data_IF_547993138433
#
_entry.id   IF_547993138433
#
_cell.length_a   1.000
_cell.length_b   1.000
_cell.length_c   1.000
_cell.angle_alpha   90.00
_cell.angle_beta   90.00
_cell.angle_gamma   90.00
#
_symmetry.space_group_name_H-M   'P 1'
#
loop_
_entity.id
_entity.type
_entity.pdbx_description
1 polymer ?
#
# COMPACT_ATOMS: atom_id res chain seq x y z
N UNK A 1 5.14 -3.99 -7.09
CA UNK A 1 4.42 -5.07 -7.86
C UNK A 1 2.72 -4.58 -8.68
N UNK A 2 2.37 -4.04 -7.76
CA UNK A 2 0.93 -3.53 -8.28
C UNK A 2 0.81 -2.43 -9.23
N UNK A 3 1.68 -1.90 -9.08
CA UNK A 3 2.07 -0.56 -10.13
C UNK A 3 2.44 -1.59 -11.06
N UNK A 4 3.90 -1.94 -11.40
CA UNK A 4 3.84 -2.55 -12.25
C UNK A 4 3.19 -3.38 -13.34
N UNK A 5 2.63 -3.91 -12.50
CA UNK A 5 0.98 -5.15 -12.82
C UNK A 5 0.04 -4.56 -13.43
N UNK A 6 -0.89 -3.27 -13.07
CA UNK A 6 -1.82 -2.57 -13.11
C UNK A 6 -1.58 -0.91 -13.26
N UNK A 7 -0.24 -0.45 -13.18
CA UNK A 7 -0.60 1.05 -12.79
C UNK A 7 -1.46 1.40 -11.52
N UNK A 8 -1.76 0.45 -10.30
CA UNK A 8 -2.44 0.87 -9.09
C UNK A 8 -1.27 0.66 -8.16
N UNK A 9 -1.37 2.28 -7.32
CA UNK A 9 -0.81 2.16 -5.94
C UNK A 9 -1.75 1.48 -5.19
N UNK A 10 -1.88 0.56 -4.37
CA UNK A 10 -2.38 0.16 -3.31
C UNK A 10 -2.45 1.16 -1.88
N UNK A 11 -1.48 1.39 -1.73
CA UNK A 11 -1.50 2.46 -0.80
C UNK A 11 -1.00 4.08 -0.65
N UNK A 12 -1.58 4.65 -2.51
CA UNK A 12 -1.45 5.97 -2.81
C UNK A 12 -3.01 6.15 -3.32
N UNK A 13 -3.64 6.22 -2.48
CA UNK A 13 -4.78 6.51 -2.69
C UNK A 13 -5.73 7.66 -3.38
N UNK A 14 -4.63 8.69 -3.30
CA UNK A 14 -5.14 10.17 -3.63
C UNK A 14 -4.80 10.00 -5.34
N UNK A 15 -4.09 9.34 -6.07
CA UNK A 15 -3.61 9.15 -7.06
C UNK A 15 -4.83 8.06 -7.86
N UNK A 16 -5.39 7.23 -7.04
CA UNK A 16 -6.65 6.16 -7.85
C UNK A 16 -7.71 7.07 -7.80
N UNK A 17 -8.09 8.28 -6.68
CA UNK A 17 -9.15 8.80 -6.67
C UNK A 17 -8.80 9.91 -7.79
N UNK A 18 -7.81 10.65 -7.71
CA UNK A 18 -7.87 11.36 -9.26
C UNK A 18 -7.93 10.72 -10.55
N UNK A 19 -7.77 9.79 -10.86
CA UNK A 19 -7.32 8.61 -12.07
C UNK A 19 -8.94 8.51 -12.20
N UNK A 20 -10.09 8.17 -10.96
CA UNK A 20 -11.16 8.26 -10.87
C UNK A 20 -12.03 9.45 -11.50
N UNK A 21 -11.54 10.38 -10.90
CA UNK A 21 -12.44 11.27 -11.46
C UNK A 21 -11.52 11.62 -12.97
N UNK A 22 -10.50 11.61 -13.57
CA UNK A 22 -10.29 11.65 -14.72
C UNK A 22 -11.22 10.61 -15.53
N UNK A 23 -11.50 8.99 -15.16
CA UNK A 23 -12.21 8.27 -15.76
C UNK A 23 -13.98 8.66 -15.96
N UNK A 24 -14.59 9.56 -15.05
CA UNK A 24 -15.82 10.05 -15.10
C UNK A 24 -15.63 11.16 -16.05
N UNK A 25 -14.56 12.08 -15.95
CA UNK A 25 -14.62 13.36 -17.11
C UNK A 25 -14.57 12.75 -18.67
N UNK A 26 -13.98 11.62 -18.83
CA UNK A 26 -13.85 11.10 -20.10
C UNK A 26 -14.97 10.45 -20.94
N UNK A 27 -16.09 10.47 -19.99
CA UNK A 27 -17.44 10.22 -20.47
C UNK A 27 -17.95 11.71 -21.45
N UNK A 28 -17.24 12.52 -20.95
CA UNK A 28 -17.63 14.04 -21.13
C UNK A 28 -16.70 14.84 -22.58
N UNK A 29 -15.86 13.69 -22.91
CA UNK A 29 -14.97 14.30 -24.18
C UNK A 29 -15.40 14.48 -25.22
N UNK A 30 -15.14 14.72 -26.59
CA UNK A 30 -15.01 15.13 -27.85
C UNK A 30 -15.60 13.85 -28.01
N UNK A 31 -17.00 13.92 -29.23
CA UNK A 31 -17.22 12.48 -29.66
C UNK A 31 -16.28 11.27 -29.94
N UNK A 32 -15.00 11.85 -30.76
CA UNK A 32 -14.07 11.38 -30.94
C UNK A 32 -12.74 10.04 -30.09
N UNK A 33 -13.04 11.08 -29.10
CA UNK A 33 -12.25 10.49 -27.98
C UNK A 33 -13.09 10.20 -26.35
N UNK A 34 -14.29 10.16 -26.67
CA UNK A 34 -15.18 9.85 -25.27
C UNK A 34 -15.27 8.63 -25.55
N UNK A 35 -14.89 7.89 -24.04
CA UNK A 35 -15.29 6.32 -23.90
C UNK A 35 -16.42 6.52 -22.91
N UNK A 36 -17.16 5.34 -22.78
CA UNK A 36 -18.13 5.19 -21.90
C UNK A 36 -18.16 3.69 -20.97
N UNK A 37 -18.58 4.45 -19.89
CA UNK A 37 -18.20 3.20 -18.85
C UNK A 37 -16.61 3.53 -18.06
N UNK A 38 -16.18 2.46 -16.91
CA UNK A 38 -15.18 2.16 -16.64
C UNK A 38 -14.60 1.23 -17.31
N UNK A 39 -12.92 1.89 -18.31
CA UNK A 39 -12.30 0.66 -18.09
C UNK A 39 -11.39 0.04 -17.50
N UNK A 40 -10.70 -0.88 -17.75
CA UNK A 40 -10.12 -1.76 -16.64
C UNK A 40 -8.96 -1.75 -15.78
N UNK A 41 -8.18 -0.35 -16.10
CA UNK A 41 -7.53 0.25 -15.13
C UNK A 41 -8.46 1.24 -13.96
N UNK A 42 -9.65 1.90 -14.53
CA UNK A 42 -10.50 2.86 -13.93
C UNK A 42 -11.16 1.87 -13.03
N UNK A 43 -11.47 0.29 -13.14
CA UNK A 43 -12.33 -0.82 -12.44
C UNK A 43 -11.22 -1.41 -11.00
N UNK A 44 -10.12 -1.32 -11.96
CA UNK A 44 -9.01 -1.28 -10.56
C UNK A 44 -8.50 -0.60 -9.23
N UNK A 45 -8.65 0.58 -10.52
CA UNK A 45 -8.97 1.82 -9.12
C UNK A 45 -9.86 2.14 -8.22
N UNK A 46 -10.87 1.73 -8.76
CA UNK A 46 -12.00 1.42 -7.69
C UNK A 46 -11.93 0.13 -6.84
N UNK A 47 -11.49 -0.93 -7.40
CA UNK A 47 -11.13 -2.04 -6.42
C UNK A 47 -10.40 -1.88 -5.61
N UNK A 48 -9.07 -1.13 -5.81
CA UNK A 48 -8.10 -0.72 -4.73
C UNK A 48 -8.79 0.02 -3.81
N UNK A 49 -9.35 1.25 -4.18
CA UNK A 49 -9.88 2.20 -3.31
C UNK A 49 -10.55 1.22 -2.21
N UNK A 50 -11.75 1.06 -2.72
CA UNK A 50 -12.82 0.71 -2.10
C UNK A 50 -12.18 -0.44 -0.85
N UNK A 51 -11.19 -0.93 -1.15
CA UNK A 51 -10.48 -2.21 -0.47
C UNK A 51 -9.50 -1.88 0.82
N UNK A 52 -8.99 -0.94 0.20
CA UNK A 52 -8.22 0.09 1.31
C UNK A 52 -8.97 0.65 2.24
N UNK A 53 -9.94 1.23 1.75
CA UNK A 53 -10.77 1.88 3.05
C UNK A 53 -11.64 0.60 3.60
N UNK A 54 -12.25 -0.46 3.33
CA UNK A 54 -12.54 -1.27 4.44
C UNK A 54 -11.16 -2.00 4.77
N UNK A 55 -10.30 -1.94 4.19
CA UNK A 55 -9.28 -2.33 5.40
C UNK A 55 -8.61 -0.99 6.58
N UNK A 56 -8.67 -0.15 5.73
CA UNK A 56 -8.81 0.86 6.31
C UNK A 56 -9.49 1.27 8.01
N UNK A 57 -10.76 0.56 7.82
CA UNK A 57 -12.45 0.33 8.91
C UNK A 57 -11.62 -0.61 9.59
N UNK A 58 -11.13 -1.69 9.14
CA UNK A 58 -10.88 -2.61 10.38
C UNK A 58 -10.00 -2.08 11.07
N UNK A 59 -8.67 -1.03 11.21
CA UNK A 59 -8.47 0.11 12.40
C UNK A 59 -9.38 -0.08 13.10
N UNK A 60 -10.97 0.27 13.04
CA UNK A 60 -12.19 0.27 14.50
C UNK A 60 -11.81 -0.47 15.58
N UNK A 61 -11.29 -1.98 14.96
CA UNK A 61 -11.40 -2.91 15.52
C UNK A 61 -10.35 -2.59 17.38
N UNK A 62 -8.97 -1.57 16.60
CA UNK A 62 -8.30 -1.37 17.41
C UNK A 62 -8.75 -0.10 18.46
N UNK A 63 -9.97 0.77 18.26
CA UNK A 63 -10.29 1.46 19.31
C UNK A 63 -11.06 0.79 20.31
N UNK A 64 -11.77 -0.32 20.25
CA UNK A 64 -12.08 -1.19 21.29
C UNK A 64 -11.16 -1.92 22.19
N UNK A 65 -10.14 -2.27 21.04
CA UNK A 65 -9.15 -3.60 22.08
C UNK A 65 -8.04 -2.36 22.52
N UNK A 66 -7.86 -1.53 22.09
CA UNK A 66 -6.73 -0.23 22.27
C UNK A 66 -5.47 -0.08 21.29
N UNK A 67 -5.44 0.62 20.67
CA UNK A 67 -5.18 1.03 19.18
C UNK A 67 -3.23 0.71 19.32
N UNK A 68 -2.97 0.95 20.72
CA UNK A 68 -1.33 0.66 20.97
C UNK A 68 -1.12 -0.48 21.74
N UNK A 69 -1.81 -1.13 22.32
CA UNK A 69 -2.16 -2.37 22.76
C UNK A 69 -1.34 -3.69 21.98
N UNK A 70 -0.27 -4.22 22.64
CA UNK A 70 0.37 -5.74 22.24
C UNK A 70 -0.43 -5.92 21.20
N UNK A 71 -1.64 -6.48 21.75
CA UNK A 71 -2.92 -7.68 21.24
C UNK A 71 -3.10 -7.01 20.17
N UNK A 72 -3.33 -5.77 19.91
CA UNK A 72 -3.99 -5.53 18.94
C UNK A 72 -3.18 -4.92 17.49
N UNK A 73 -1.59 -4.99 18.18
CA UNK A 73 -0.61 -4.76 16.89
C UNK A 73 -0.14 -5.92 16.32
N UNK A 74 -0.33 -7.17 17.21
CA UNK A 74 -0.18 -8.62 16.77
C UNK A 74 -1.14 -9.01 15.93
N UNK A 75 -2.55 -8.82 16.47
CA UNK A 75 -3.52 -9.06 15.86
C UNK A 75 -3.71 -8.79 14.14
N UNK A 76 -3.90 -7.44 14.43
CA UNK A 76 -3.55 -6.71 13.16
C UNK A 76 -2.11 -6.72 11.84
N UNK A 77 -1.23 -6.83 12.45
CA UNK A 77 -0.10 -7.61 11.70
C UNK A 77 -0.13 -9.08 11.14
N UNK A 78 -0.65 -9.57 11.79
CA UNK A 78 -1.05 -11.53 11.70
C UNK A 78 -2.46 -10.84 10.34
N UNK A 79 -3.58 -10.20 10.83
CA UNK A 79 -4.30 -10.16 9.45
C UNK A 79 -3.73 -9.80 8.09
N UNK A 80 -2.91 -8.91 8.24
CA UNK A 80 -1.70 -8.11 7.17
C UNK A 80 -1.07 -9.42 6.55
N UNK A 81 -0.51 -10.07 7.05
CA UNK A 81 0.11 -11.27 6.61
C UNK A 81 -1.00 -12.30 5.79
N UNK A 82 -2.41 -12.94 6.60
CA UNK A 82 -3.14 -13.06 5.62
C UNK A 82 -3.61 -12.88 4.76
N UNK A 83 -3.69 -11.47 5.19
CA UNK A 83 -4.32 -10.57 3.27
C UNK A 83 -3.12 -10.71 2.04
N UNK A 84 -1.78 -10.80 2.38
CA UNK A 84 -0.89 -10.77 1.70
C UNK A 84 -0.72 -12.09 1.12
N UNK A 85 -0.88 -13.43 2.00
CA UNK A 85 -0.65 -14.75 1.62
C UNK A 85 -2.14 -14.83 0.87
N UNK A 86 -3.21 -14.42 0.97
CA UNK A 86 -4.57 -14.76 0.02
C UNK A 86 -4.54 -13.75 -1.17
N UNK A 87 -3.19 -12.68 -1.04
CA UNK A 87 -2.98 -12.23 -2.25
C UNK A 87 -2.21 -12.83 -3.19
N UNK A 88 -1.63 -13.39 -2.84
CA UNK A 88 -0.20 -14.49 -3.06
C UNK A 88 -0.91 -15.87 -4.26
N UNK A 89 -1.67 -16.16 -3.27
CA UNK A 89 -2.06 -17.33 -3.82
C UNK A 89 -3.27 -16.83 -4.84
N UNK A 90 -3.89 -15.41 -4.86
CA UNK A 90 -5.33 -15.46 -5.82
C UNK A 90 -3.93 -14.89 -6.97
N UNK A 91 -2.96 -14.59 -7.06
CA UNK A 91 -2.28 -14.02 -8.46
C UNK A 91 -1.58 -15.00 -8.73
N UNK A 92 -0.96 -16.23 -7.74
CA UNK A 92 -0.22 -17.47 -8.64
C UNK A 92 -1.41 -18.61 -9.47
N UNK A 93 -2.70 -18.20 -9.11
CA UNK A 93 -3.98 -18.62 -9.36
C UNK A 93 -4.87 -17.90 -10.80
N UNK A 94 -4.11 -16.78 -10.87
CA UNK A 94 -4.68 -15.74 -11.79
C UNK A 94 -4.07 -15.94 -13.18
N UNK A 95 -3.40 -16.76 -13.02
CA UNK A 95 -2.43 -16.81 -14.77
C UNK A 95 -1.67 -15.84 -14.88
N UNK A 96 -1.63 -13.78 -14.58
CA UNK A 96 -1.74 -13.36 -15.64
C UNK A 96 -0.02 -13.18 -15.28
N UNK A 97 -0.02 -12.42 -15.76
CA UNK A 97 1.32 -11.33 -15.82
C UNK A 97 1.58 -10.58 -14.66
N UNK A 98 2.52 -10.36 -14.25
CA UNK A 98 2.75 -9.80 -13.21
C UNK A 98 3.37 -7.97 -13.55
N UNK A 99 3.70 -7.88 -15.46
CA UNK A 99 3.71 -6.63 -16.08
C UNK A 99 2.44 -6.03 -16.46
N UNK A 100 2.29 -5.08 -16.85
CA UNK A 100 1.55 -4.76 -18.19
C UNK A 100 2.18 -4.27 -19.05
N UNK A 101 1.59 -4.05 -20.42
CA UNK A 101 2.32 -3.48 -21.44
C UNK A 101 2.25 -2.40 -21.21
N UNK A 102 0.94 -1.72 -21.62
CA UNK A 102 0.91 0.27 -22.02
C UNK A 102 -0.17 0.17 -21.13
N UNK A 103 -0.83 1.46 -20.34
CA UNK A 103 -1.71 2.51 -19.97
C UNK A 103 -2.81 1.99 -19.83
N UNK A 104 -3.19 1.11 -21.52
CA UNK A 104 -4.20 0.81 -21.74
C UNK A 104 -4.76 -0.84 -21.96
N UNK A 105 -3.32 -1.39 -21.41
CA UNK A 105 -3.78 -2.87 -21.61
C UNK A 105 -2.77 -3.35 -20.09
N UNK A 106 -3.22 -3.37 -18.91
CA UNK A 106 -3.25 -3.39 -17.74
C UNK A 106 -3.24 -4.89 -17.47
N UNK A 107 -2.41 -5.45 -16.85
CA UNK A 107 -2.60 -7.28 -15.96
C UNK A 107 -3.25 -7.05 -14.74
N UNK A 108 -3.81 -8.28 -14.82
CA UNK A 108 -4.48 -8.29 -13.23
C UNK A 108 -6.13 -8.05 -13.62
N UNK A 109 -6.61 -8.03 -14.98
CA UNK A 109 -8.12 -7.87 -15.44
C UNK A 109 -9.11 -8.95 -15.18
N UNK A 110 -8.60 -9.75 -14.70
CA UNK A 110 -9.28 -11.46 -14.31
C UNK A 110 -10.04 -11.10 -12.73
N UNK A 111 -10.64 -12.28 -12.46
CA UNK A 111 -11.27 -12.01 -11.12
C UNK A 111 -10.11 -12.26 -9.98
N UNK A 112 -9.38 -13.23 -10.37
CA UNK A 112 -8.61 -13.56 -9.39
C UNK A 112 -7.13 -12.80 -9.74
N UNK A 113 -6.85 -11.83 -10.02
CA UNK A 113 -6.35 -10.30 -10.24
C UNK A 113 -6.95 -9.52 -9.27
N UNK A 114 -8.01 -9.59 -9.00
CA UNK A 114 -8.99 -8.28 -8.86
C UNK A 114 -8.74 -8.72 -7.15
N UNK A 115 -8.93 -10.18 -6.85
CA UNK A 115 -9.16 -10.65 -5.85
C UNK A 115 -7.14 -10.38 -5.05
N UNK A 116 -6.24 -10.59 -5.93
CA UNK A 116 -4.86 -10.38 -5.48
C UNK A 116 -4.55 -8.36 -5.46
N UNK A 117 -5.24 -7.77 -5.99
CA UNK A 117 -5.34 -6.29 -5.90
C UNK A 117 -6.01 -5.98 -4.51
N UNK A 118 -7.44 -6.12 -4.38
CA UNK A 118 -8.46 -6.13 -3.21
C UNK A 118 -7.41 -6.29 -1.78
N UNK A 119 -7.05 -7.48 -1.84
CA UNK A 119 -6.10 -7.90 -0.81
C UNK A 119 -5.07 -7.02 -0.34
N UNK A 120 -4.16 -6.82 -1.52
CA UNK A 120 -2.98 -6.05 -1.14
C UNK A 120 -2.91 -4.56 -0.52
N UNK A 121 -4.37 -3.75 -1.45
CA UNK A 121 -4.75 -2.86 -1.09
C UNK A 121 -5.37 -2.58 0.73
N UNK A 122 -6.75 -3.94 0.48
CA UNK A 122 -7.30 -3.52 2.25
C UNK A 122 -6.04 -3.84 3.06
N UNK A 123 -4.65 -4.94 2.83
CA UNK A 123 -3.89 -4.59 3.62
C UNK A 123 -2.98 -3.50 4.06
N UNK A 124 -2.74 -2.90 2.90
CA UNK A 124 -2.16 -0.99 3.07
C UNK A 124 -2.57 -0.30 3.78
N UNK A 125 -4.16 -0.55 3.76
CA UNK A 125 -5.35 0.54 3.82
C UNK A 125 -5.28 0.39 5.94
N UNK A 126 -5.11 -0.78 6.19
CA UNK A 126 -4.83 -1.47 7.78
C UNK A 126 -3.28 -1.19 8.08
N UNK A 127 -2.70 -1.00 7.24
CA UNK A 127 -1.37 -0.52 7.38
C UNK A 127 -1.40 0.88 7.78
N UNK A 128 -1.92 1.57 7.29
CA UNK A 128 -2.34 2.86 7.34
C UNK A 128 -2.61 3.66 8.44
N UNK A 129 -4.04 2.72 9.13
CA UNK A 129 -4.44 3.15 10.16
C UNK A 129 -3.77 2.84 11.28
N UNK A 130 -2.76 1.70 11.27
CA UNK A 130 -1.95 1.69 12.53
C UNK A 130 -0.69 2.23 12.69
N UNK A 131 0.02 2.84 11.34
CA UNK A 131 1.07 3.23 11.39
C UNK A 131 0.54 4.96 11.87
N UNK A 132 -0.49 5.06 11.64
CA UNK A 132 -1.06 6.59 12.01
C UNK A 132 -1.38 6.87 13.51
N UNK A 133 -1.53 5.82 13.95
CA UNK A 133 -2.83 5.24 15.81
C UNK A 133 -1.37 5.40 16.40
N UNK A 134 0.30 4.36 15.92
CA UNK A 134 1.14 4.87 16.77
C UNK A 134 1.80 5.77 16.69
N UNK A 135 1.96 6.81 15.84
CA UNK A 135 2.24 8.19 15.56
C UNK A 135 3.76 8.59 15.54
N UNK A 136 4.21 7.32 15.20
CA UNK A 136 5.67 7.72 15.02
C UNK A 136 6.25 9.01 13.91
N UNK A 137 7.01 9.89 14.15
CA UNK A 137 7.51 10.72 12.81
C UNK A 137 7.67 9.66 11.98
N UNK A 138 8.03 8.70 11.80
CA UNK A 138 7.74 7.83 10.44
C UNK A 138 6.36 7.53 9.68
N UNK A 139 5.62 8.54 10.19
CA UNK A 139 4.28 8.59 9.61
C UNK A 139 3.78 7.94 8.57
N UNK A 140 2.77 7.22 8.42
CA UNK A 140 2.57 6.27 7.67
C UNK A 140 2.58 6.55 5.75
N UNK A 141 4.02 5.93 5.03
CA UNK A 141 4.44 5.89 4.17
C UNK A 141 3.27 6.28 3.13
N UNK A 142 1.97 5.94 3.15
CA UNK A 142 0.87 6.41 2.30
C UNK A 142 0.56 7.87 2.27
N UNK A 143 1.35 8.43 2.90
CA UNK A 143 1.07 9.88 3.06
C UNK A 143 2.37 10.82 2.61
N UNK A 144 2.67 10.21 1.52
CA UNK A 144 4.56 10.81 1.61
C UNK A 144 4.87 12.35 1.21
N UNK A 145 3.39 13.02 0.08
CA UNK A 145 3.64 14.22 0.21
C UNK A 145 3.69 14.97 1.11
N UNK A 146 2.78 14.52 2.32
CA UNK A 146 3.30 15.87 3.16
C UNK A 146 4.29 15.60 3.83
N UNK A 147 5.04 14.47 3.92
CA UNK A 147 6.59 13.97 4.80
C UNK A 147 7.43 14.75 3.69
N UNK A 148 7.44 15.15 2.55
CA UNK A 148 8.38 15.83 1.56
C UNK A 148 8.06 17.18 2.02
N UNK A 149 7.06 17.73 2.17
CA UNK A 149 6.06 19.55 2.45
C UNK A 149 7.31 19.35 3.90
N UNK A 150 7.10 18.33 5.04
CA UNK A 150 7.69 18.57 6.49
C UNK A 150 9.31 17.93 6.60
N UNK A 151 9.77 17.45 5.64
CA UNK A 151 11.28 17.76 5.33
C UNK A 151 11.53 19.10 5.09
N UNK A 152 10.94 18.88 3.75
CA UNK A 152 11.78 20.53 3.02
C UNK A 152 11.23 21.59 3.83
N UNK A 153 10.62 21.95 4.79
CA UNK A 153 10.29 22.95 5.61
C UNK A 153 10.66 22.64 7.60
N UNK A 154 11.77 21.91 7.10
CA UNK A 154 12.34 21.66 8.31
C UNK A 154 13.77 22.43 8.49
N UNK A 155 13.42 23.62 9.79
CA UNK A 155 14.70 24.63 9.68
C UNK A 155 16.00 23.38 9.99
N UNK A 156 15.94 22.72 10.39
CA UNK A 156 16.97 22.39 10.62
C UNK A 156 17.47 21.31 9.35
N UNK A 157 17.48 21.36 8.18
CA UNK A 157 16.93 20.60 7.29
C UNK A 157 19.04 20.11 6.78
N UNK A 158 19.32 21.21 7.23
CA UNK A 158 21.21 21.30 6.59
C UNK A 158 21.71 21.10 7.82
N UNK A 159 20.93 20.70 8.90
CA UNK A 159 22.44 20.98 10.17
C UNK A 159 22.54 19.53 9.85
N UNK A 160 24.08 19.55 10.49
CA UNK A 160 25.19 18.19 10.21
C UNK A 160 24.75 17.29 11.72
N UNK A 161 24.25 17.81 12.71
CA UNK A 161 23.98 16.98 13.67
C UNK A 161 22.47 15.98 13.45
N UNK A 162 22.36 14.98 14.18
CA UNK A 162 21.22 13.96 14.64
C UNK A 162 19.64 14.63 14.92
N UNK A 163 18.96 15.18 14.18
CA UNK A 163 18.04 15.66 14.35
C UNK A 163 16.72 14.62 14.24
N UNK A 164 16.03 13.65 15.09
CA UNK A 164 15.15 12.63 15.00
C UNK A 164 13.45 12.89 14.71
N UNK A 165 13.02 14.32 14.45
CA UNK A 165 12.21 14.43 13.53
C UNK A 165 12.12 14.05 11.98
N UNK A 166 13.31 15.14 11.54
CA UNK A 166 14.13 15.07 10.10
C UNK A 166 14.62 13.57 10.14
N UNK A 167 15.36 12.78 10.53
CA UNK A 167 15.92 11.93 10.29
C UNK A 167 15.03 10.27 9.83
N UNK A 168 14.12 10.55 10.96
CA UNK A 168 13.31 9.25 10.55
C UNK A 168 12.44 9.54 9.38
N UNK A 169 11.89 10.79 9.21
CA UNK A 169 10.51 11.09 8.09
C UNK A 169 12.36 11.10 6.71
N UNK A 170 13.28 11.52 6.54
CA UNK A 170 14.01 10.51 5.42
C UNK A 170 14.17 9.63 5.16
N UNK A 171 14.45 8.90 6.34
CA UNK A 171 14.25 7.62 6.64
C UNK A 171 13.03 7.05 6.22
N UNK A 172 11.93 7.09 6.21
CA UNK A 172 10.70 6.64 5.78
C UNK A 172 10.50 6.90 4.40
N UNK A 173 11.20 7.59 3.94
CA UNK A 173 11.28 7.88 2.08
C UNK A 173 12.36 7.55 1.39
N UNK A 174 12.85 7.18 2.15
CA UNK A 174 14.47 6.18 1.58
C UNK A 174 13.68 4.51 1.77
N UNK A 175 13.20 4.13 2.66
CA UNK A 175 12.69 3.14 2.94
C UNK A 175 11.21 2.48 2.27
N UNK A 176 10.61 3.61 1.70
CA UNK A 176 9.92 3.39 0.84
C UNK A 176 10.50 3.20 -0.79
N UNK A 177 11.34 4.04 -1.22
CA UNK A 177 12.33 4.08 -2.16
C UNK A 177 13.16 2.91 -2.62
N UNK A 178 13.64 2.17 -1.39
CA UNK A 178 14.73 0.88 -1.45
C UNK A 178 13.44 -0.24 -1.35
N UNK A 179 12.16 -0.24 -0.90
CA UNK A 179 10.86 -1.20 -0.94
C UNK A 179 10.43 -1.27 -2.35
N UNK A 180 10.28 -0.03 -2.99
CA UNK A 180 9.71 -0.28 -4.11
C UNK A 180 10.69 -0.80 -5.54
N UNK A 181 12.45 -0.45 -5.08
CA UNK A 181 13.25 -0.98 -5.78
C UNK A 181 13.15 -2.29 -5.79
N UNK A 182 13.22 -3.10 -4.65
CA UNK A 182 13.65 -4.53 -4.35
C UNK A 182 12.14 -5.14 -4.34
N UNK A 183 11.22 -4.19 -4.74
CA UNK A 183 10.02 -5.08 -4.96
C UNK A 183 10.22 -5.89 -6.71
N UNK A 184 10.67 -4.38 -7.74
CA UNK A 184 10.89 -3.87 -8.77
C UNK A 184 11.80 -5.71 -8.91
N UNK A 185 13.24 -5.45 -8.28
CA UNK A 185 13.98 -6.69 -8.90
C UNK A 185 13.37 -7.86 -8.59
N UNK A 186 12.95 -8.17 -7.33
CA UNK A 186 12.41 -9.50 -6.99
C UNK A 186 11.24 -10.24 -8.11
N UNK A 187 10.66 -9.15 -8.05
CA UNK A 187 9.61 -9.49 -9.45
C UNK A 187 10.16 -9.54 -10.63
N UNK A 188 11.31 -9.20 -11.12
CA UNK A 188 12.41 -9.44 -12.20
C UNK A 188 12.81 -10.86 -12.59
N UNK A 189 13.41 -11.43 -11.02
CA UNK A 189 14.29 -12.84 -11.06
C UNK A 189 13.02 -13.92 -10.58
N UNK A 190 12.35 -13.68 -9.46
CA UNK A 190 11.28 -14.55 -9.43
C UNK A 190 9.99 -14.37 -9.66
N UNK A 191 9.38 -13.47 -10.31
CA UNK A 191 8.08 -12.70 -10.54
C UNK A 191 7.12 -12.25 -9.37
N UNK A 192 6.19 -11.94 -9.82
CA UNK A 192 5.68 -11.20 -8.88
C UNK A 192 4.96 -11.94 -7.20
N UNK A 193 4.33 -12.96 -7.76
CA UNK A 193 4.22 -14.39 -6.87
C UNK A 193 5.30 -14.55 -5.76
N UNK A 194 6.94 -14.25 -5.97
CA UNK A 194 7.88 -13.97 -5.13
C UNK A 194 8.42 -12.93 -4.60
N UNK A 195 7.41 -11.60 -5.16
CA UNK A 195 7.72 -10.20 -4.30
C UNK A 195 6.37 -10.30 -3.52
N UNK A 196 5.24 -11.03 -3.79
CA UNK A 196 4.28 -11.03 -2.25
C UNK A 196 4.32 -11.77 -1.71
N UNK A 197 5.22 -12.98 -1.71
CA UNK A 197 6.07 -14.13 -0.60
C UNK A 197 6.88 -13.08 0.07
N UNK A 198 7.52 -12.45 -0.34
CA UNK A 198 8.18 -11.79 0.81
C UNK A 198 7.70 -10.75 1.35
N UNK A 199 7.01 -10.13 0.84
CA UNK A 199 5.82 -9.16 1.65
C UNK A 199 4.99 -9.39 2.74
N UNK A 200 5.14 -11.24 2.79
CA UNK A 200 4.15 -11.83 3.42
C UNK A 200 5.21 -12.03 4.66
N UNK A 201 6.77 -12.60 4.06
CA UNK A 201 7.44 -12.78 5.20
C UNK A 201 8.06 -11.30 5.81
N UNK A 202 8.28 -10.16 5.44
CA UNK A 202 8.48 -9.04 6.08
C UNK A 202 7.52 -9.00 7.13
N UNK A 203 5.82 -9.26 6.64
CA UNK A 203 4.90 -8.75 7.68
C UNK A 203 4.70 -10.11 9.07
N UNK A 204 5.42 -11.49 8.73
CA UNK A 204 5.54 -12.08 9.70
C UNK A 204 6.75 -11.58 10.79
N UNK A 205 8.06 -11.14 9.78
CA UNK A 205 8.52 -10.44 10.69
C UNK A 205 8.34 -9.40 11.57
N UNK A 206 7.26 -7.79 11.00
CA UNK A 206 6.64 -7.24 11.66
C UNK A 206 5.62 -7.65 13.17
N UNK A 207 4.77 -8.58 12.81
CA UNK A 207 4.04 -9.76 13.55
C UNK A 207 4.90 -10.23 14.72
N UNK A 208 6.36 -11.27 14.82
CA UNK A 208 7.13 -10.95 16.11
C UNK A 208 7.31 -9.82 16.38
N UNK A 209 8.27 -9.08 15.64
CA UNK A 209 8.63 -7.66 16.01
C UNK A 209 7.61 -7.04 17.60
N UNK A 210 6.32 -7.13 16.96
CA UNK A 210 5.18 -6.93 17.92
C UNK A 210 5.22 -7.86 19.26
N UNK A 211 5.40 -8.93 19.36
CA UNK A 211 5.42 -9.91 20.26
C UNK A 211 6.73 -10.13 20.99
N UNK A 212 8.05 -9.32 20.54
CA UNK A 212 9.03 -8.98 21.64
C UNK A 212 8.88 -7.40 21.92
N UNK A 213 8.13 -6.78 21.50
CA UNK A 213 8.13 -5.56 21.77
C UNK A 213 7.70 -5.12 23.10
N UNK A 214 8.30 -4.53 24.23
CA UNK A 214 7.34 -4.71 25.69
C UNK A 214 6.05 -3.60 25.71
N UNK A 215 5.47 -3.94 26.12
CA UNK A 215 4.46 -3.32 26.66
C UNK A 215 4.28 -1.99 27.43
N UNK A 216 4.07 -1.37 27.01
CA UNK A 216 4.44 0.27 28.48
C UNK A 216 3.66 -0.16 29.51
N UNK A 217 4.78 -0.30 30.54
CA UNK A 217 3.60 0.02 31.84
C UNK A 217 2.43 0.54 31.67
N UNK A 218 1.54 0.20 32.59
CA UNK A 218 0.22 1.51 32.37
C UNK A 218 -0.10 1.98 33.52
#
# INVERSE_FOLDING_TARGET
MSFSACFIWCGFQTGNVAQLGIAIARAFDPIGERTYGFEKPDQQAVCSLLSFLIGTTLGRLGDKIGAKRRTWLVVSSLLQVLLAAAATIAHHYSGQSGYAGTRHNPSWTNPLGFVALAFISASLGLQGIIGKRIGSPMNTTVVLTTTWVEIFNDPLLLAFKKVQSRDVRVSGVLALLFGAFVSRAISGGGGVVAALGALCGFRLVQTVWWLLTPSPEL
#
